data_IF_843240543835
#
_entry.id   IF_843240543835
#
_cell.length_a   1.000
_cell.length_b   1.000
_cell.length_c   1.000
_cell.angle_alpha   90.00
_cell.angle_beta   90.00
_cell.angle_gamma   90.00
#
_symmetry.space_group_name_H-M   'P 1'
#
loop_
_entity.id
_entity.type
_entity.pdbx_description
1 polymer ?
#
# COMPACT_ATOMS: atom_id res chain seq x y z
N UNK A 1 33.35 -11.23 -2.12
CA UNK A 1 31.99 -12.21 -2.82
C UNK A 1 30.56 -11.64 -3.11
N UNK A 2 30.01 -10.79 -2.13
CA UNK A 2 28.70 -10.11 -2.18
C UNK A 2 28.99 -8.98 -3.72
N UNK A 3 30.13 -8.42 -4.10
CA UNK A 3 30.14 -7.69 -4.82
C UNK A 3 29.74 -7.94 -6.15
N UNK A 4 30.14 -9.38 -6.26
CA UNK A 4 30.45 -10.26 -7.69
C UNK A 4 28.62 -10.38 -7.53
N UNK A 5 28.16 -10.69 -6.61
CA UNK A 5 26.38 -10.94 -6.97
C UNK A 5 25.44 -9.65 -7.26
N UNK A 6 26.29 -8.41 -6.68
CA UNK A 6 25.82 -6.88 -7.49
C UNK A 6 25.66 -6.59 -8.44
N UNK A 7 26.92 -7.11 -9.31
CA UNK A 7 27.78 -6.82 -10.52
C UNK A 7 26.60 -7.12 -12.03
N UNK A 8 25.76 -8.08 -11.88
CA UNK A 8 24.41 -8.80 -12.52
C UNK A 8 23.54 -7.48 -12.55
N UNK A 9 22.98 -7.34 -11.21
CA UNK A 9 21.99 -6.83 -10.61
C UNK A 9 22.24 -4.80 -11.38
N UNK A 10 23.32 -4.27 -11.38
CA UNK A 10 23.47 -2.81 -11.96
C UNK A 10 23.89 -2.96 -13.32
N UNK A 11 24.07 -4.19 -14.11
CA UNK A 11 24.51 -4.12 -15.57
C UNK A 11 23.03 -3.79 -15.85
N UNK A 12 21.80 -4.03 -15.91
CA UNK A 12 20.51 -3.69 -16.11
C UNK A 12 20.28 -2.33 -16.24
N UNK A 13 20.40 -1.42 -15.78
CA UNK A 13 20.79 -0.02 -15.66
C UNK A 13 21.46 0.46 -16.74
N UNK A 14 23.13 -0.24 -16.63
CA UNK A 14 24.16 0.45 -17.78
C UNK A 14 23.35 -0.08 -19.28
N UNK A 15 22.76 -1.16 -19.05
CA UNK A 15 22.35 -1.73 -20.93
C UNK A 15 21.04 -0.70 -21.00
N UNK A 16 20.36 -0.34 -20.34
CA UNK A 16 18.88 0.75 -20.56
C UNK A 16 19.19 2.10 -20.79
N UNK A 17 20.44 2.46 -20.02
CA UNK A 17 20.84 3.85 -20.82
C UNK A 17 21.86 4.05 -21.91
N UNK A 18 22.64 2.86 -22.27
CA UNK A 18 23.53 2.54 -23.33
C UNK A 18 22.55 2.76 -24.57
N UNK A 19 21.27 1.39 -24.42
CA UNK A 19 20.55 1.37 -25.85
C UNK A 19 19.59 2.21 -25.95
N UNK A 20 19.56 3.33 -25.09
CA UNK A 20 18.49 4.56 -25.06
C UNK A 20 19.41 5.51 -25.94
N UNK A 21 20.23 5.67 -25.56
CA UNK A 21 21.15 6.71 -26.25
C UNK A 21 21.77 6.15 -27.68
N UNK A 22 21.89 5.02 -27.77
CA UNK A 22 22.12 4.35 -28.77
C UNK A 22 20.88 4.52 -30.36
N UNK A 23 19.62 4.07 -29.37
CA UNK A 23 18.63 4.37 -30.21
C UNK A 23 18.28 5.81 -30.88
N UNK A 24 18.32 7.03 -29.83
CA UNK A 24 18.47 8.39 -29.79
C UNK A 24 19.51 8.98 -30.66
N UNK A 25 20.70 8.53 -30.71
CA UNK A 25 22.03 8.54 -31.97
C UNK A 25 21.71 8.05 -33.07
N UNK A 26 20.14 7.31 -33.73
CA UNK A 26 20.70 6.55 -34.94
C UNK A 26 19.06 6.90 -35.58
N UNK A 27 19.56 7.55 -36.64
CA UNK A 27 18.64 8.07 -37.69
C UNK A 27 17.30 6.66 -37.87
N UNK A 28 16.36 7.84 -38.38
CA UNK A 28 14.86 7.01 -39.08
C UNK A 28 15.33 6.03 -40.16
N UNK A 29 16.30 6.70 -41.45
CA UNK A 29 17.01 5.90 -42.51
C UNK A 29 17.60 4.68 -41.81
N UNK A 30 18.03 4.41 -40.92
CA UNK A 30 18.83 3.42 -40.49
C UNK A 30 18.28 2.08 -40.77
N UNK A 31 18.90 1.12 -40.81
CA UNK A 31 18.11 -0.81 -40.90
C UNK A 31 17.47 -0.92 -39.79
N UNK A 32 18.47 -0.56 -38.66
CA UNK A 32 18.38 -0.74 -37.34
C UNK A 32 17.91 -0.08 -36.64
N UNK A 33 17.21 1.27 -36.99
CA UNK A 33 15.97 2.00 -36.07
C UNK A 33 14.70 1.59 -35.21
N UNK A 34 13.88 0.85 -36.20
CA UNK A 34 13.21 0.24 -35.69
C UNK A 34 13.25 -0.83 -34.93
N UNK A 35 14.32 -1.45 -34.89
CA UNK A 35 14.74 -2.41 -33.69
C UNK A 35 15.33 -2.12 -32.57
N UNK A 36 15.98 -0.88 -32.75
CA UNK A 36 16.59 -0.18 -31.40
C UNK A 36 15.28 0.46 -30.80
N UNK A 37 14.40 0.45 -31.48
CA UNK A 37 13.30 2.04 -30.51
C UNK A 37 12.61 0.76 -30.09
N UNK A 38 11.99 -0.77 -30.76
CA UNK A 38 11.52 -1.48 -29.66
C UNK A 38 12.57 -1.84 -28.67
N UNK A 39 13.74 -2.02 -28.86
CA UNK A 39 14.65 -2.83 -27.65
C UNK A 39 14.86 -1.68 -27.05
N UNK A 40 14.46 -0.25 -27.15
CA UNK A 40 14.63 0.72 -26.22
C UNK A 40 13.21 1.21 -25.19
N UNK A 41 12.37 0.78 -25.49
CA UNK A 41 10.59 0.87 -25.24
C UNK A 41 10.85 -0.92 -24.12
N UNK A 42 11.00 -1.90 -24.74
CA UNK A 42 11.48 -2.99 -23.83
C UNK A 42 12.22 -3.06 -22.60
N UNK A 43 13.04 -2.49 -22.67
CA UNK A 43 14.18 -2.26 -21.86
C UNK A 43 14.31 -1.36 -20.76
N UNK A 44 13.45 -0.62 -20.89
CA UNK A 44 12.70 0.92 -20.10
C UNK A 44 11.73 0.18 -19.17
N UNK A 45 10.85 -0.50 -19.55
CA UNK A 45 9.82 -1.17 -19.30
C UNK A 45 10.18 -2.29 -18.03
N UNK A 46 11.44 -3.22 -18.51
CA UNK A 46 12.31 -4.24 -18.32
C UNK A 46 12.62 -3.41 -16.66
N UNK A 47 13.36 -2.47 -16.89
CA UNK A 47 14.18 -1.85 -16.02
C UNK A 47 13.68 -1.45 -14.76
N UNK A 48 11.90 -0.75 -15.12
CA UNK A 48 11.35 -0.35 -14.47
C UNK A 48 10.39 -0.94 -13.20
N UNK A 49 9.76 -2.78 -14.06
CA UNK A 49 9.32 -3.70 -13.33
C UNK A 49 10.67 -4.16 -12.13
N UNK A 50 11.43 -4.20 -12.58
CA UNK A 50 13.21 -4.54 -11.67
C UNK A 50 13.07 -3.75 -10.52
N UNK A 51 12.95 -2.30 -11.14
CA UNK A 51 12.94 -1.46 -9.66
C UNK A 51 12.55 -1.30 -8.59
N UNK A 52 10.85 -1.95 -9.31
CA UNK A 52 9.76 -1.43 -8.25
C UNK A 52 10.09 -3.19 -7.18
N UNK A 53 10.43 -4.43 -8.12
CA UNK A 53 10.85 -5.42 -7.16
C UNK A 53 11.46 -4.87 -5.85
N UNK A 54 12.52 -4.50 -6.45
CA UNK A 54 14.19 -4.12 -5.47
C UNK A 54 13.42 -3.19 -4.69
N UNK A 55 12.45 -2.21 -4.91
CA UNK A 55 11.96 -1.30 -3.66
C UNK A 55 11.23 -1.50 -3.07
N UNK A 56 10.24 -2.94 -3.35
CA UNK A 56 9.83 -3.78 -2.36
C UNK A 56 9.90 -4.97 -1.82
N UNK A 57 11.42 -5.57 -2.19
CA UNK A 57 12.39 -6.28 -1.34
C UNK A 57 12.71 -5.37 -0.45
N UNK A 58 13.35 -4.25 -0.18
CA UNK A 58 13.87 -3.26 0.19
C UNK A 58 12.79 -3.08 1.34
N UNK A 59 11.56 -2.75 1.04
CA UNK A 59 10.82 -2.24 2.25
C UNK A 59 10.50 -3.61 2.77
N UNK A 60 10.03 -4.82 2.52
CA UNK A 60 10.22 -6.10 3.15
C UNK A 60 11.35 -6.17 4.17
N UNK A 61 12.30 -6.08 4.06
CA UNK A 61 13.47 -5.87 5.08
C UNK A 61 13.49 -4.72 5.84
N UNK A 62 12.97 -3.66 5.58
CA UNK A 62 12.76 -2.65 6.78
C UNK A 62 11.44 -3.10 7.68
N UNK A 63 10.33 -3.82 7.02
CA UNK A 63 9.58 -4.12 7.71
C UNK A 63 9.91 -5.35 8.79
N UNK A 64 11.19 -6.37 8.15
CA UNK A 64 11.62 -7.35 9.53
C UNK A 64 12.38 -7.04 9.95
N UNK A 65 13.19 -5.86 9.93
CA UNK A 65 14.06 -5.14 11.00
C UNK A 65 13.74 -4.31 12.19
N UNK A 66 12.03 -3.67 11.50
CA UNK A 66 11.10 -2.71 12.33
C UNK A 66 11.04 -4.28 13.68
N UNK A 67 10.21 -4.88 12.93
CA UNK A 67 9.81 -6.22 13.88
C UNK A 67 10.71 -6.41 14.73
N UNK A 68 11.97 -6.79 14.48
CA UNK A 68 12.98 -7.09 15.24
C UNK A 68 13.63 -6.42 15.82
N UNK A 69 13.29 -4.91 16.07
CA UNK A 69 13.42 -4.14 16.94
C UNK A 69 12.51 -3.90 17.95
N UNK A 70 10.98 -4.85 17.64
CA UNK A 70 9.94 -4.75 18.64
C UNK A 70 10.44 -5.26 19.66
N UNK A 71 10.00 -5.03 20.87
CA UNK A 71 10.25 -5.83 22.19
C UNK A 71 8.41 -6.32 22.63
N UNK A 72 7.73 -7.41 22.60
CA UNK A 72 6.23 -7.44 23.29
C UNK A 72 5.06 -7.22 22.29
N UNK A 73 5.94 -7.50 20.97
CA UNK A 73 5.14 -7.16 19.89
C UNK A 73 3.77 -8.67 19.74
N UNK A 74 2.39 -8.44 19.63
CA UNK A 74 1.83 -9.66 19.89
C UNK A 74 1.38 -10.09 18.35
N UNK A 75 2.02 -9.22 17.33
CA UNK A 75 1.91 -9.91 15.61
C UNK A 75 3.22 -10.30 15.24
N UNK A 76 2.72 -11.09 14.09
CA UNK A 76 3.67 -11.36 13.15
C UNK A 76 4.05 -10.13 11.91
N UNK A 77 5.14 -10.41 11.33
CA UNK A 77 5.60 -10.36 9.50
C UNK A 77 5.06 -10.59 9.28
N UNK A 78 3.77 -10.30 7.76
CA UNK A 78 2.83 -10.97 6.84
C UNK A 78 3.81 -10.63 5.21
N UNK A 79 4.32 -11.64 4.80
CA UNK A 79 4.41 -10.94 3.38
C UNK A 79 3.94 -9.95 2.70
N UNK A 80 2.60 -9.18 2.93
CA UNK A 80 2.29 -8.53 2.31
C UNK A 80 2.32 -7.07 3.12
N UNK A 81 2.59 -7.17 4.21
CA UNK A 81 3.06 -5.94 5.05
C UNK A 81 4.00 -4.80 4.44
N UNK A 82 3.77 -3.91 3.78
CA UNK A 82 4.67 -2.62 3.96
C UNK A 82 4.87 -1.62 4.72
N UNK A 83 5.83 -0.53 4.55
CA UNK A 83 6.08 0.30 5.69
C UNK A 83 5.16 1.57 4.82
N UNK A 84 4.41 2.24 5.00
CA UNK A 84 4.35 3.68 4.44
C UNK A 84 4.63 4.80 4.60
N UNK A 85 4.75 4.71 6.28
CA UNK A 85 5.02 6.46 7.15
C UNK A 85 5.16 5.72 8.32
N UNK A 86 5.99 6.82 9.20
CA UNK A 86 6.49 6.83 10.57
C UNK A 86 7.24 8.33 10.89
N UNK A 87 6.45 8.05 12.38
CA UNK A 87 6.65 9.87 12.57
C UNK A 87 6.45 9.78 14.29
N UNK A 88 6.37 10.36 14.81
CA UNK A 88 6.48 10.85 16.25
C UNK A 88 5.45 11.58 16.59
N UNK A 89 4.47 11.07 17.11
CA UNK A 89 2.93 11.75 17.26
C UNK A 89 2.53 11.85 18.56
N UNK A 90 2.14 12.55 19.75
CA UNK A 90 1.36 12.81 21.06
C UNK A 90 -0.52 12.05 20.93
N UNK A 91 -0.55 11.25 22.05
CA UNK A 91 -2.20 10.89 22.23
C UNK A 91 -2.56 12.08 23.29
N UNK A 92 -3.35 12.83 21.94
CA UNK A 92 -4.42 13.83 22.76
C UNK A 92 -5.82 13.14 23.89
N UNK A 93 -5.52 13.41 24.77
CA UNK A 93 -7.08 13.10 26.06
C UNK A 93 -8.10 14.20 26.02
N UNK A 94 -9.06 14.33 24.77
CA UNK A 94 -9.93 15.48 24.82
C UNK A 94 -10.62 15.65 26.72
N UNK A 95 -10.75 14.70 27.39
CA UNK A 95 -11.39 15.07 28.91
C UNK A 95 -10.62 15.84 29.28
N UNK A 96 -9.12 15.59 29.87
CA UNK A 96 -8.09 16.30 30.42
C UNK A 96 -8.02 17.45 29.55
N UNK A 97 -8.25 17.77 28.18
CA UNK A 97 -7.55 18.48 27.27
C UNK A 97 -5.61 18.70 27.62
N UNK A 98 -5.49 17.41 27.63
CA UNK A 98 -3.82 17.54 27.70
C UNK A 98 -3.31 16.98 26.36
N UNK A 99 -2.18 17.15 26.07
CA UNK A 99 -1.23 16.58 25.32
C UNK A 99 -0.42 15.33 25.92
N UNK A 100 -0.52 14.31 25.78
CA UNK A 100 0.04 12.67 26.26
C UNK A 100 2.01 12.38 25.77
N UNK A 101 2.19 11.12 26.58
CA UNK A 101 3.44 10.68 25.60
C UNK A 101 3.55 10.86 24.52
N UNK A 102 4.59 11.71 23.73
CA UNK A 102 4.84 11.53 23.00
C UNK A 102 5.45 10.07 22.28
N UNK A 103 5.04 9.58 21.23
CA UNK A 103 5.54 8.07 20.90
C UNK A 103 5.60 7.98 19.36
N UNK A 104 6.10 6.84 19.01
CA UNK A 104 6.61 6.90 17.68
C UNK A 104 5.43 6.00 16.93
N UNK A 105 5.01 6.53 16.04
CA UNK A 105 3.82 5.89 15.00
C UNK A 105 4.40 5.13 13.97
N UNK A 106 4.28 3.92 13.74
CA UNK A 106 4.75 3.82 12.14
C UNK A 106 3.09 2.66 11.72
N UNK A 107 3.10 3.08 10.43
CA UNK A 107 2.32 3.17 9.36
C UNK A 107 2.54 1.88 8.88
N UNK A 108 1.59 0.93 8.85
CA UNK A 108 1.86 -0.14 7.97
C UNK A 108 0.43 0.05 6.91
N UNK A 109 0.56 -1.42 5.46
CA UNK A 109 -0.37 -0.94 4.59
C UNK A 109 -1.74 -1.61 5.57
N UNK A 110 -1.99 -2.10 6.68
CA UNK A 110 -2.84 -3.00 7.05
C UNK A 110 -3.03 -1.91 8.40
N UNK A 111 -2.39 -1.44 9.49
CA UNK A 111 -2.18 -1.63 10.80
C UNK A 111 -1.50 0.07 11.15
N UNK A 112 -1.63 0.62 12.12
CA UNK A 112 -1.20 1.52 12.68
C UNK A 112 -0.34 1.56 14.15
N UNK A 113 1.02 1.03 14.08
CA UNK A 113 1.26 0.86 15.58
C UNK A 113 2.06 1.83 16.04
N UNK A 114 1.72 2.01 17.48
CA UNK A 114 2.34 2.68 18.62
C UNK A 114 3.75 2.36 19.52
N UNK A 115 4.69 2.99 19.51
CA UNK A 115 5.98 2.10 20.32
C UNK A 115 6.58 3.66 20.78
N UNK A 116 7.05 3.25 22.36
CA UNK A 116 8.05 4.15 22.76
C UNK A 116 9.13 3.54 22.67
N UNK A 117 10.35 4.27 22.19
CA UNK A 117 11.84 4.05 22.43
C UNK A 117 12.07 3.82 23.62
N UNK A 118 13.12 2.76 23.59
CA UNK A 118 13.61 2.27 24.60
C UNK A 118 15.33 2.11 24.66
N UNK A 119 15.73 3.12 25.48
CA UNK A 119 17.41 2.80 25.41
C UNK A 119 17.34 1.30 26.80
N UNK A 120 18.12 0.18 25.93
CA UNK A 120 18.32 -1.25 26.93
C UNK A 120 19.87 -1.33 26.48
N UNK A 121 20.50 -1.15 27.25
CA UNK A 121 22.29 -2.01 27.04
C UNK A 121 22.97 -1.27 25.89
N UNK A 122 22.38 0.27 25.72
CA UNK A 122 23.03 0.68 24.19
C UNK A 122 22.79 0.34 23.33
N UNK A 123 21.93 -0.64 23.14
CA UNK A 123 21.02 -0.52 21.83
C UNK A 123 19.42 -0.11 21.76
N UNK A 124 19.03 0.83 20.78
CA UNK A 124 17.97 1.18 20.59
C UNK A 124 16.60 0.16 20.57
N UNK A 125 16.35 0.28 21.27
CA UNK A 125 14.91 -0.66 21.19
C UNK A 125 13.78 -0.48 21.21
N UNK A 126 12.30 -0.96 20.77
CA UNK A 126 11.08 -0.17 20.41
C UNK A 126 10.09 -0.87 21.10
N UNK A 127 9.77 -0.18 22.41
CA UNK A 127 8.53 -1.35 23.33
C UNK A 127 7.01 -1.34 22.77
N UNK A 128 6.48 -2.09 22.15
CA UNK A 128 5.69 -2.21 21.73
C UNK A 128 4.38 -1.89 22.68
N UNK A 129 3.29 -0.89 22.52
CA UNK A 129 2.16 -0.19 23.39
C UNK A 129 0.98 -0.68 22.79
N UNK A 130 0.76 -0.65 21.59
CA UNK A 130 0.06 -1.01 20.96
C UNK A 130 -0.57 -0.98 19.13
N UNK A 131 -1.53 -1.46 18.48
CA UNK A 131 -1.83 -1.19 17.76
C UNK A 131 -2.87 -0.63 17.19
N UNK A 132 -3.76 -0.27 16.07
CA UNK A 132 -4.89 0.21 15.55
C UNK A 132 -5.04 -0.72 14.24
N UNK A 133 -6.02 -1.38 14.17
CA UNK A 133 -6.51 -2.34 12.99
C UNK A 133 -6.77 -0.91 12.09
N UNK A 134 -6.78 -0.90 10.65
CA UNK A 134 -6.95 0.16 9.53
C UNK A 134 -7.96 -0.74 8.68
N UNK A 135 -8.61 -1.58 9.18
CA UNK A 135 -9.83 -2.29 8.18
C UNK A 135 -11.05 -1.71 8.75
N UNK A 136 -11.83 -0.93 7.53
CA UNK A 136 -12.96 -0.23 7.67
C UNK A 136 -13.02 1.33 8.80
N UNK A 137 -11.81 1.41 9.08
CA UNK A 137 -10.86 2.95 10.00
C UNK A 137 -11.79 4.20 9.45
N UNK A 138 -12.18 5.20 10.27
CA UNK A 138 -12.09 6.36 9.92
C UNK A 138 -11.42 7.36 9.95
N UNK A 139 -10.62 8.39 9.26
CA UNK A 139 -9.94 8.93 9.63
C UNK A 139 -10.56 10.65 9.21
N UNK A 140 -10.37 11.75 9.99
CA UNK A 140 -11.15 13.41 10.27
C UNK A 140 -10.12 13.59 10.91
N UNK A 141 -9.70 15.55 10.10
CA UNK A 141 -9.02 16.50 10.75
C UNK A 141 -9.95 16.80 11.60
N UNK A 142 -9.73 17.82 12.93
CA UNK A 142 -9.87 17.98 13.91
C UNK A 142 -9.67 19.38 13.88
N UNK A 143 -10.83 20.51 14.37
CA UNK A 143 -10.60 21.78 14.25
C UNK A 143 -10.24 22.30 15.91
N UNK A 144 -9.55 23.47 16.06
CA UNK A 144 -9.04 23.77 17.16
C UNK A 144 -9.97 23.72 18.59
N UNK A 145 -10.71 24.06 18.10
CA UNK A 145 -12.08 24.07 18.75
C UNK A 145 -12.85 22.73 19.60
N UNK A 146 -12.50 21.79 18.23
CA UNK A 146 -13.04 20.36 18.66
C UNK A 146 -12.35 19.67 19.45
N UNK A 147 -10.82 20.03 19.29
CA UNK A 147 -9.36 19.11 20.40
C UNK A 147 -9.05 19.84 21.48
N UNK A 148 -10.33 21.26 22.19
CA UNK A 148 -10.17 21.00 23.32
C UNK A 148 -8.85 22.34 23.23
N UNK A 149 -8.84 23.18 22.52
CA UNK A 149 -7.93 24.02 22.15
C UNK A 149 -6.61 23.76 21.47
N UNK A 150 -6.49 22.75 21.40
CA UNK A 150 -4.88 22.24 20.65
C UNK A 150 -4.98 21.89 18.99
N UNK A 151 -4.34 22.57 18.44
CA UNK A 151 -4.13 22.35 16.78
C UNK A 151 -3.26 21.83 16.34
N UNK A 152 -3.87 21.33 15.19
CA UNK A 152 -2.82 20.40 14.31
C UNK A 152 -3.37 18.73 14.24
N UNK A 153 -4.48 18.76 15.07
CA UNK A 153 -4.78 17.41 15.69
C UNK A 153 -5.81 16.34 14.50
N UNK A 154 -5.55 15.38 14.36
CA UNK A 154 -6.80 14.73 13.71
C UNK A 154 -7.18 13.50 14.39
N UNK A 155 -8.26 13.17 14.09
CA UNK A 155 -9.16 11.29 14.85
C UNK A 155 -9.22 10.27 13.80
N UNK A 156 -8.86 9.64 14.41
CA UNK A 156 -8.56 8.05 14.36
C UNK A 156 -9.54 7.26 14.77
N UNK A 157 -10.53 7.07 14.65
CA UNK A 157 -11.64 5.76 14.63
C UNK A 157 -12.11 4.64 14.03
N UNK A 158 -11.11 3.43 14.69
CA UNK A 158 -11.15 2.44 14.12
C UNK A 158 -12.62 1.62 13.92
N UNK A 159 -12.96 0.74 13.36
CA UNK A 159 -13.96 -0.34 13.33
C UNK A 159 -13.70 -1.12 14.02
N UNK A 160 -14.59 -1.46 15.30
CA UNK A 160 -15.17 -2.46 15.59
C UNK A 160 -15.91 -3.15 14.86
N UNK A 161 -15.69 -4.30 14.36
CA UNK A 161 -16.25 -5.17 14.09
C UNK A 161 -16.82 -5.98 14.88
N UNK A 162 -17.38 -5.83 16.23
CA UNK A 162 -17.42 -6.78 16.84
C UNK A 162 -19.28 -6.77 16.88
N UNK A 163 -19.22 -7.81 16.25
CA UNK A 163 -21.19 -8.24 16.03
C UNK A 163 -21.00 -9.57 17.04
N UNK A 164 -21.44 -9.67 18.15
CA UNK A 164 -21.32 -10.89 18.78
C UNK A 164 -22.23 -12.13 17.55
N UNK A 165 -21.27 -13.37 18.05
CA UNK A 165 -21.69 -14.81 17.24
C UNK A 165 -23.32 -14.97 17.13
N UNK A 166 -24.12 -13.61 17.83
CA UNK A 166 -25.98 -14.17 17.43
C UNK A 166 -26.37 -12.69 16.76
N UNK A 167 -25.76 -11.80 16.35
CA UNK A 167 -26.10 -10.34 15.84
C UNK A 167 -27.04 -9.54 17.03
N UNK A 168 -27.04 -9.73 18.33
CA UNK A 168 -28.00 -9.16 18.95
C UNK A 168 -27.80 -7.92 19.44
N UNK A 169 -26.31 -7.69 19.69
CA UNK A 169 -26.02 -6.70 20.33
C UNK A 169 -24.45 -5.79 19.27
N UNK A 170 -24.74 -4.63 19.67
CA UNK A 170 -23.55 -3.59 19.80
C UNK A 170 -22.84 -3.37 20.87
N UNK A 171 -21.49 -4.21 20.35
CA UNK A 171 -20.64 -3.50 21.59
C UNK A 171 -19.75 -2.35 21.36
N UNK A 172 -20.23 -1.77 22.34
CA UNK A 172 -18.71 -0.67 22.41
C UNK A 172 -18.69 0.16 21.62
N UNK A 173 -19.33 1.78 21.54
CA UNK A 173 -18.23 2.77 20.90
C UNK A 173 -16.84 2.13 20.72
N UNK A 174 -16.10 2.39 19.71
CA UNK A 174 -14.73 1.84 19.28
C UNK A 174 -14.34 3.72 20.08
N UNK A 175 -13.28 3.09 21.21
CA UNK A 175 -12.31 4.06 21.18
C UNK A 175 -11.33 5.17 20.20
N UNK A 176 -11.62 6.39 19.90
CA UNK A 176 -11.56 7.66 19.16
C UNK A 176 -9.95 8.26 19.39
N UNK A 177 -8.89 7.81 18.54
CA UNK A 177 -7.84 8.22 19.25
C UNK A 177 -7.46 9.61 18.56
N UNK A 178 -7.49 10.62 19.10
CA UNK A 178 -7.10 11.94 18.66
C UNK A 178 -5.20 11.56 18.86
N UNK A 179 -4.82 12.27 18.04
CA UNK A 179 -3.60 12.55 17.48
C UNK A 179 -3.22 13.65 17.24
N UNK A 180 -2.36 14.30 17.92
CA UNK A 180 -1.44 15.51 17.80
C UNK A 180 0.00 15.46 16.88
N UNK A 181 0.13 16.34 16.07
CA UNK A 181 0.95 16.36 14.95
C UNK A 181 1.77 17.62 15.63
N UNK A 182 3.05 17.93 15.02
CA UNK A 182 4.22 19.37 15.36
C UNK A 182 3.46 20.25 14.31
N UNK A 183 3.25 20.13 12.96
CA UNK A 183 2.97 20.80 11.92
C UNK A 183 1.50 20.64 11.21
N UNK A 184 1.06 21.68 10.53
CA UNK A 184 -0.25 21.41 9.54
C UNK A 184 -0.23 20.68 8.57
N UNK A 185 1.20 20.47 7.84
CA UNK A 185 1.86 20.23 6.29
C UNK A 185 2.02 18.74 7.09
N UNK A 186 2.71 17.97 8.26
CA UNK A 186 2.43 16.93 8.87
C UNK A 186 1.62 15.86 8.85
N UNK A 187 0.28 17.24 9.31
CA UNK A 187 -1.05 16.40 9.61
C UNK A 187 -1.79 16.29 8.49
N UNK A 188 -1.70 16.90 7.20
CA UNK A 188 -1.78 16.74 5.96
C UNK A 188 -1.52 15.69 5.16
N UNK A 189 -0.10 15.30 5.56
CA UNK A 189 0.36 14.02 5.53
C UNK A 189 -0.40 12.79 5.43
N UNK A 190 0.02 13.16 6.74
CA UNK A 190 -0.67 11.98 7.60
C UNK A 190 -2.27 11.20 7.55
N UNK A 191 -3.34 12.60 7.41
CA UNK A 191 -4.07 12.02 6.82
C UNK A 191 -4.35 11.62 5.16
N UNK A 192 -3.82 12.35 4.26
CA UNK A 192 -3.16 11.64 2.91
C UNK A 192 -2.68 10.09 3.30
N UNK A 193 -2.07 10.06 4.01
CA UNK A 193 -1.46 8.37 3.97
C UNK A 193 -2.14 7.50 4.89
N UNK A 194 -3.30 8.24 5.60
CA UNK A 194 -3.74 7.15 6.51
C UNK A 194 -5.37 7.04 5.73
N UNK A 195 -5.72 7.58 5.01
CA UNK A 195 -7.40 7.87 3.72
C UNK A 195 -6.29 7.14 2.97
N UNK A 196 -5.34 6.93 2.17
CA UNK A 196 -4.60 5.85 0.84
C UNK A 196 -4.87 4.40 1.31
N UNK A 197 -4.33 4.62 2.51
CA UNK A 197 -4.27 3.20 3.56
C UNK A 197 -5.69 2.22 3.10
N UNK A 198 -6.43 2.91 3.73
CA UNK A 198 -8.02 2.62 4.18
C UNK A 198 -8.80 2.53 3.21
N UNK A 199 -8.86 3.16 1.90
CA UNK A 199 -9.12 3.07 1.16
C UNK A 199 -8.75 2.09 -0.27
N UNK A 200 -7.25 1.87 -0.30
CA UNK A 200 -6.69 0.53 -0.79
C UNK A 200 -7.25 -1.16 0.12
N UNK A 201 -7.30 -0.50 1.73
CA UNK A 201 -7.90 -1.87 2.29
C UNK A 201 -9.76 -2.20 2.24
N UNK A 202 -10.52 -1.21 1.79
CA UNK A 202 -11.84 -1.03 1.44
C UNK A 202 -12.14 -2.00 0.26
N UNK A 203 -11.08 -1.31 -0.90
CA UNK A 203 -11.17 -2.11 -2.11
C UNK A 203 -10.73 -3.43 -2.40
N UNK A 204 -10.02 -3.68 -0.99
CA UNK A 204 -9.48 -5.82 -0.65
C UNK A 204 -10.46 -5.77 -0.76
N UNK A 205 -10.89 -5.58 0.73
CA UNK A 205 -12.53 -6.25 1.20
C UNK A 205 -13.72 -6.24 0.67
N UNK A 206 -13.93 -5.31 -0.95
CA UNK A 206 -15.04 -5.81 -1.92
C UNK A 206 -14.88 -6.61 -2.45
N UNK A 207 -13.23 -6.27 -3.23
CA UNK A 207 -12.47 -7.48 -4.16
C UNK A 207 -12.96 -8.84 -3.53
N UNK A 208 -12.43 -9.27 -2.28
CA UNK A 208 -12.67 -10.33 -1.23
C UNK A 208 -14.34 -11.16 -1.14
N UNK A 209 -14.88 -10.34 -0.90
CA UNK A 209 -16.67 -9.99 -0.86
C UNK A 209 -17.07 -10.30 -1.71
N UNK A 210 -17.11 -10.05 -2.81
CA UNK A 210 -17.31 -10.54 -4.57
C UNK A 210 -17.24 -11.94 -4.98
N UNK A 211 -15.48 -11.70 -4.39
CA UNK A 211 -15.22 -13.46 -4.76
C UNK A 211 -15.82 -14.41 -4.03
N UNK A 212 -16.05 -14.32 -2.81
CA UNK A 212 -16.35 -15.08 -1.94
C UNK A 212 -18.35 -15.38 -2.37
N UNK A 213 -19.35 -14.13 -2.72
CA UNK A 213 -20.57 -14.48 -3.36
C UNK A 213 -20.37 -15.11 -4.15
N UNK A 214 -19.56 -15.24 -5.46
CA UNK A 214 -19.10 -15.83 -6.51
C UNK A 214 -19.48 -17.37 -6.43
N UNK A 215 -18.04 -17.43 -5.16
CA UNK A 215 -17.53 -19.12 -5.24
C UNK A 215 -19.36 -19.73 -4.19
N UNK A 216 -19.82 -18.92 -3.77
CA UNK A 216 -21.06 -19.53 -2.66
C UNK A 216 -22.52 -19.36 -3.80
N UNK A 217 -22.50 -18.49 -4.86
CA UNK A 217 -23.24 -19.05 -5.94
C UNK A 217 -22.99 -20.20 -6.72
N UNK A 218 -21.79 -20.42 -6.96
CA UNK A 218 -21.66 -21.40 -7.59
C UNK A 218 -21.56 -23.15 -7.39
N UNK A 219 -21.18 -22.82 -5.85
CA UNK A 219 -21.54 -24.37 -4.85
C UNK A 219 -22.95 -23.95 -4.80
N UNK A 220 -23.82 -23.41 -4.96
CA UNK A 220 -25.42 -23.52 -4.66
C UNK A 220 -25.85 -24.01 -6.00
N UNK A 221 -25.24 -23.95 -7.13
CA UNK A 221 -25.56 -24.41 -8.20
C UNK A 221 -25.89 -25.97 -8.46
N UNK A 222 -27.06 -26.49 -8.72
CA UNK A 222 -27.51 -28.11 -8.87
C UNK A 222 -26.77 -28.56 -9.67
N UNK A 223 -25.55 -29.51 -9.27
CA UNK A 223 -24.85 -30.39 -9.48
C UNK A 223 -25.72 -31.39 -10.99
N UNK A 224 -26.95 -31.19 -10.91
CA UNK A 224 -27.07 -31.72 -12.04
C UNK A 224 -28.06 -31.04 -13.40
N UNK A 225 -27.41 -30.25 -13.87
CA UNK A 225 -27.80 -30.05 -15.37
C UNK A 225 -26.53 -29.84 -16.30
N UNK A 226 -26.46 -31.35 -16.66
CA UNK A 226 -24.93 -31.50 -18.20
C UNK A 226 -25.53 -30.92 -19.09
N UNK A 227 -25.65 -30.22 -19.02
CA UNK A 227 -25.42 -29.56 -20.62
C UNK A 227 -24.92 -27.87 -20.78
N UNK A 228 -23.51 -27.44 -20.42
CA UNK A 228 -22.68 -26.62 -20.77
C UNK A 228 -21.21 -27.34 -20.78
N UNK A 229 -20.91 -28.08 -21.33
CA UNK A 229 -18.94 -28.34 -21.46
C UNK A 229 -18.70 -27.46 -23.10
N UNK A 230 -18.46 -26.58 -23.10
CA UNK A 230 -17.87 -25.74 -23.98
C UNK A 230 -16.98 -24.48 -23.65
N UNK A 231 -17.20 -23.60 -22.81
CA UNK A 231 -16.59 -22.16 -22.87
C UNK A 231 -15.90 -21.93 -21.29
N UNK A 232 -15.13 -23.15 -20.63
CA UNK A 232 -13.92 -22.73 -19.88
C UNK A 232 -12.71 -23.65 -20.73
N UNK A 233 -12.38 -23.27 -21.60
CA UNK A 233 -11.31 -23.10 -22.08
C UNK A 233 -10.49 -22.40 -22.67
N UNK A 234 -10.73 -20.98 -22.15
CA UNK A 234 -9.43 -19.53 -22.58
C UNK A 234 -10.03 -18.22 -21.82
N UNK A 235 -9.41 -17.88 -20.82
CA UNK A 235 -8.93 -17.18 -20.31
C UNK A 235 -8.31 -16.83 -19.06
N UNK A 236 -6.87 -17.53 -19.22
CA UNK A 236 -6.01 -17.05 -18.16
C UNK A 236 -5.08 -16.33 -18.92
N UNK A 237 -5.52 -15.03 -18.93
CA UNK A 237 -4.71 -13.87 -19.36
C UNK A 237 -4.35 -13.28 -18.62
N UNK A 238 -3.04 -13.23 -18.25
CA UNK A 238 -2.24 -11.85 -17.77
C UNK A 238 -2.92 -10.51 -17.85
N UNK A 239 -2.68 -10.10 -16.30
CA UNK A 239 -2.73 -8.54 -16.12
C UNK A 239 -1.16 -8.07 -16.74
N UNK A 240 -1.40 -7.30 -17.97
CA UNK A 240 -0.40 -6.77 -18.59
C UNK A 240 -1.13 -5.92 -19.62
N UNK A 241 -1.90 -4.50 -19.50
CA UNK A 241 -1.87 -3.72 -20.35
C UNK A 241 -1.21 -2.12 -20.18
N UNK A 242 -0.25 -2.45 -21.07
CA UNK A 242 0.16 -0.64 -21.30
C UNK A 242 0.28 -0.37 -22.97
N UNK A 243 -0.50 -0.14 -23.28
CA UNK A 243 -0.51 0.81 -24.51
C UNK A 243 -1.38 1.84 -25.51
N UNK A 244 -1.09 3.11 -25.16
CA UNK A 244 -1.48 3.79 -26.48
C UNK A 244 -3.04 3.47 -27.68
N UNK A 245 -3.32 4.74 -27.74
CA UNK A 245 -4.34 5.38 -28.18
C UNK A 245 -3.74 6.11 -29.55
N UNK A 246 -3.81 5.39 -30.80
CA UNK A 246 -3.31 5.92 -32.07
C UNK A 246 -4.19 5.42 -33.42
N UNK A 247 -5.50 6.09 -33.81
CA UNK A 247 -5.85 5.77 -34.73
C UNK A 247 -6.26 6.90 -35.56
N UNK A 248 -5.87 7.21 -36.46
CA UNK A 248 -6.95 7.99 -38.10
C UNK A 248 -7.82 7.32 -38.04
N UNK A 249 -9.22 8.38 -38.48
CA UNK A 249 -9.80 7.95 -39.58
C UNK A 249 -10.09 9.28 -40.37
N UNK A 250 -9.97 8.88 -41.83
CA UNK A 250 -10.25 9.68 -42.35
C UNK A 250 -11.71 9.52 -42.91
N UNK A 251 -12.39 9.97 -43.52
CA UNK A 251 -13.92 10.15 -43.71
C UNK A 251 -14.39 10.91 -44.86
N UNK A 252 -14.40 10.58 -46.21
CA UNK A 252 -14.57 11.14 -47.60
C UNK A 252 -16.46 10.70 -47.90
N UNK A 253 -16.71 11.95 -48.23
CA UNK A 253 -17.99 12.11 -48.95
C UNK A 253 -18.97 13.19 -48.81
N UNK A 254 -19.43 14.17 -49.44
CA UNK A 254 -20.18 15.02 -49.83
C UNK A 254 -21.19 15.68 -48.89
N UNK A 255 -22.05 17.00 -49.34
CA UNK A 255 -22.25 17.30 -50.56
C UNK A 255 -21.77 18.97 -50.30
#
# INVERSE_FOLDING_TARGET
LLALLQLPASCISRYADTISHLADLTPPMHPDYTGLQKCKQWIIQFRQSMTEKMLDAQNVDKVLRLHEAFVDAPFTVRAERRLILQGNLCRVTLSSRSVGEERKYILFTDMLVYVKPMQQKGMTRLQYKGHIVLDRAKVRSLSKEEAGGIAHCFELTPSHAGVDSLNTTFVSTAPSFVLYVGSDEERKEWISKLTDVIDNLDRLAMIKQAHANRKRIQDLAPKGSAIASVAASVNSLSLDDSNKSSSSKESFYTN
#
